data_IF_637963533824
#
_entry.id   IF_637963533824
#
_cell.length_a   1.000
_cell.length_b   1.000
_cell.length_c   1.000
_cell.angle_alpha   90.00
_cell.angle_beta   90.00
_cell.angle_gamma   90.00
#
_symmetry.space_group_name_H-M   'P 1'
#
loop_
_entity.id
_entity.type
_entity.pdbx_description
1 polymer ?
#
# COMPACT_ATOMS: atom_id res chain seq x y z
N UNK A 1 34.99 19.69 14.36
CA UNK A 1 34.09 18.66 14.24
C UNK A 1 32.78 18.91 14.04
N UNK A 2 32.45 18.79 12.23
CA UNK A 2 30.96 19.44 12.20
C UNK A 2 29.79 17.73 11.98
N UNK A 3 29.07 18.12 13.11
CA UNK A 3 27.80 17.35 12.88
C UNK A 3 26.44 17.78 12.29
N UNK A 4 26.53 16.96 11.21
CA UNK A 4 25.89 17.10 9.94
C UNK A 4 24.84 16.53 10.55
N UNK A 5 23.84 17.63 11.14
CA UNK A 5 22.38 17.04 11.35
C UNK A 5 21.61 16.86 10.13
N UNK A 6 21.34 15.61 9.39
CA UNK A 6 20.40 15.18 8.07
C UNK A 6 19.31 15.08 8.97
N UNK A 7 18.41 16.06 8.27
CA UNK A 7 17.21 15.50 8.27
C UNK A 7 16.36 15.04 7.96
N UNK A 8 16.53 13.31 8.42
CA UNK A 8 15.54 12.73 8.34
C UNK A 8 14.28 12.68 8.18
N UNK A 9 13.76 13.37 6.88
CA UNK A 9 12.24 13.39 6.23
C UNK A 9 11.74 12.06 6.60
N UNK A 10 11.54 11.57 7.62
CA UNK A 10 10.10 11.00 7.76
C UNK A 10 8.97 11.52 7.49
N UNK A 11 8.21 11.11 6.26
CA UNK A 11 6.71 10.68 5.82
C UNK A 11 6.12 9.88 6.96
N UNK A 12 5.50 10.62 7.52
CA UNK A 12 4.31 10.23 8.38
C UNK A 12 3.88 8.91 7.31
N UNK A 13 3.76 8.12 7.79
CA UNK A 13 2.76 6.94 6.70
C UNK A 13 1.13 6.57 8.29
N UNK A 14 0.31 6.67 7.63
CA UNK A 14 -0.93 6.66 7.85
C UNK A 14 -1.46 4.96 7.71
N UNK A 15 -2.51 4.51 8.14
CA UNK A 15 -3.31 3.09 7.99
C UNK A 15 -4.45 3.24 7.92
N UNK A 16 -4.48 3.07 7.19
CA UNK A 16 -6.53 2.15 6.83
C UNK A 16 -7.00 1.09 6.55
N UNK A 17 -7.44 0.22 7.41
CA UNK A 17 -7.41 -1.34 7.72
C UNK A 17 -9.09 -1.67 7.13
N UNK A 18 -8.98 -2.84 6.17
CA UNK A 18 -10.34 -3.39 6.14
C UNK A 18 -10.33 -5.00 6.79
N UNK A 19 -11.33 -5.67 6.51
CA UNK A 19 -11.63 -7.47 7.03
C UNK A 19 -10.06 -8.03 6.24
N UNK A 20 -9.36 -7.90 5.12
CA UNK A 20 -8.66 -8.42 4.50
C UNK A 20 -7.32 -7.84 4.14
N UNK A 21 -7.21 -6.61 4.19
CA UNK A 21 -6.19 -5.76 3.82
C UNK A 21 -5.38 -4.55 4.77
N UNK A 22 -4.38 -4.04 5.00
CA UNK A 22 -3.66 -3.38 5.72
C UNK A 22 -3.26 -2.45 4.70
N UNK A 23 -3.80 -0.89 4.51
CA UNK A 23 -3.23 -0.45 3.59
C UNK A 23 -2.96 0.68 4.29
N UNK A 24 -1.32 0.95 4.24
CA UNK A 24 -0.69 1.78 4.82
C UNK A 24 -0.05 3.12 3.81
N UNK A 25 -0.05 4.44 3.97
CA UNK A 25 -0.07 4.95 2.98
C UNK A 25 0.53 6.43 3.36
N UNK A 26 1.63 7.30 2.59
CA UNK A 26 2.33 8.46 3.19
C UNK A 26 1.29 9.90 2.99
N UNK A 27 1.50 10.17 3.74
CA UNK A 27 0.66 12.07 3.55
C UNK A 27 0.60 12.54 2.22
N UNK A 28 -1.00 12.74 2.12
CA UNK A 28 -1.18 13.56 0.88
C UNK A 28 -2.01 12.42 -0.58
N UNK A 29 -1.91 11.37 0.26
CA UNK A 29 -2.35 9.90 -0.38
C UNK A 29 -3.73 9.23 -0.44
N UNK A 30 -4.05 10.00 0.57
CA UNK A 30 -5.59 9.61 0.97
C UNK A 30 -6.58 8.77 -0.01
N UNK A 31 -6.55 9.76 -1.16
CA UNK A 31 -7.69 9.52 -2.13
C UNK A 31 -6.83 7.87 -2.83
N UNK A 32 -5.95 7.74 -3.10
CA UNK A 32 -5.86 6.12 -3.70
C UNK A 32 -5.75 5.30 -2.41
N UNK A 33 -5.43 5.67 -1.34
CA UNK A 33 -5.81 4.84 -0.01
C UNK A 33 -7.14 4.59 -0.17
N UNK A 34 -8.09 5.42 -0.10
CA UNK A 34 -9.82 4.97 -0.03
C UNK A 34 -10.16 4.65 -1.22
N UNK A 35 -9.67 4.47 -2.41
CA UNK A 35 -10.39 4.03 -4.24
C UNK A 35 -9.84 3.04 -3.71
N UNK A 36 -8.06 2.20 -3.08
CA UNK A 36 -7.50 1.22 -3.01
C UNK A 36 -8.70 0.18 -1.64
N UNK A 37 -9.07 0.98 -0.54
CA UNK A 37 -9.95 0.17 0.44
C UNK A 37 -11.17 0.00 0.01
N UNK A 38 -12.01 0.35 -1.54
CA UNK A 38 -13.04 0.71 -1.20
C UNK A 38 -13.32 -0.98 -2.88
N UNK A 39 -11.77 -0.62 -4.00
CA UNK A 39 -12.23 -2.24 -4.78
C UNK A 39 -10.99 -2.72 -4.39
N UNK A 40 -10.08 -2.88 -3.47
CA UNK A 40 -9.38 -4.30 -3.08
C UNK A 40 -10.34 -5.10 -2.58
N UNK A 41 -11.09 -4.64 -1.58
CA UNK A 41 -12.09 -5.35 -0.37
C UNK A 41 -12.87 -6.62 -1.65
N UNK A 42 -13.15 -5.53 -2.07
CA UNK A 42 -14.46 -6.40 -3.37
C UNK A 42 -13.97 -7.56 -4.38
N UNK A 43 -12.31 -7.03 -5.13
CA UNK A 43 -11.39 -7.99 -5.27
C UNK A 43 -10.81 -8.95 -4.63
N UNK A 44 -10.28 -8.87 -3.57
CA UNK A 44 -9.93 -10.45 -2.43
C UNK A 44 -10.83 -11.10 -1.85
N UNK A 45 -12.20 -10.22 -1.75
CA UNK A 45 -13.76 -11.42 -1.78
C UNK A 45 -13.68 -12.10 -3.27
N UNK A 46 -13.68 -11.77 -4.14
CA UNK A 46 -14.01 -12.22 -4.94
C UNK A 46 -12.79 -13.39 -5.34
N UNK A 47 -11.23 -13.34 -5.19
CA UNK A 47 -10.77 -14.12 -5.28
C UNK A 47 -10.49 -15.28 -4.12
N UNK A 48 -11.17 -14.84 -3.30
CA UNK A 48 -11.56 -16.00 -2.20
C UNK A 48 -12.54 -17.19 -2.74
N UNK A 49 -13.60 -16.12 -3.40
CA UNK A 49 -14.33 -16.93 -3.57
C UNK A 49 -14.63 -17.46 -5.04
N UNK A 50 -13.43 -17.35 -5.43
CA UNK A 50 -13.23 -18.65 -6.78
C UNK A 50 -12.37 -19.25 -6.20
N UNK A 51 -11.45 -19.34 -5.52
CA UNK A 51 -10.63 -20.10 -4.88
C UNK A 51 -10.95 -21.12 -3.66
N UNK A 52 -11.75 -20.74 -2.98
CA UNK A 52 -12.73 -21.73 -2.44
C UNK A 52 -12.01 -21.63 -1.03
N UNK A 53 -10.79 -20.47 -0.53
CA UNK A 53 -10.06 -20.55 0.57
C UNK A 53 -10.11 -18.82 1.08
N UNK A 54 -10.10 -18.74 2.27
CA UNK A 54 -9.58 -17.58 2.43
C UNK A 54 -8.39 -17.06 3.22
N UNK A 55 -7.88 -15.96 2.83
CA UNK A 55 -6.67 -15.73 3.39
C UNK A 55 -6.63 -15.80 4.59
N UNK A 56 -5.46 -16.44 4.57
CA UNK A 56 -4.85 -16.70 6.39
C UNK A 56 -4.59 -15.21 7.15
N UNK A 57 -3.76 -14.46 6.19
CA UNK A 57 -3.64 -13.35 6.63
C UNK A 57 -3.87 -12.29 5.78
N UNK A 58 -3.87 -11.20 6.77
CA UNK A 58 -4.20 -9.92 6.47
C UNK A 58 -2.98 -9.35 4.91
N UNK A 59 -3.06 -8.61 4.14
CA UNK A 59 -2.69 -8.45 2.57
C UNK A 59 -2.07 -7.21 3.26
N UNK A 60 -1.00 -6.65 3.43
CA UNK A 60 -0.49 -5.00 3.49
C UNK A 60 -0.16 -4.64 2.63
N UNK A 61 -0.85 -3.52 2.01
CA UNK A 61 -0.53 -2.43 1.17
C UNK A 61 0.13 -1.12 1.21
N UNK A 62 1.47 -0.55 0.71
CA UNK A 62 2.21 0.28 0.95
C UNK A 62 1.95 0.98 -0.34
N UNK A 63 1.54 2.11 -0.08
CA UNK A 63 1.41 3.09 -1.20
C UNK A 63 2.01 4.44 -0.77
N UNK A 64 3.52 4.34 -1.57
CA UNK A 64 4.95 5.25 -1.65
C UNK A 64 4.64 6.40 -2.44
N UNK A 65 5.09 7.72 -2.22
CA UNK A 65 5.62 8.22 -3.49
C UNK A 65 6.83 8.00 -4.17
N UNK A 66 6.90 8.34 -5.15
CA UNK A 66 8.07 8.00 -6.01
C UNK A 66 8.75 6.47 -5.83
N UNK A 67 8.34 5.94 -6.99
CA UNK A 67 8.96 4.74 -8.14
C UNK A 67 9.44 4.97 -9.02
N UNK A 68 10.92 5.38 -9.01
CA UNK A 68 11.57 5.36 -9.66
C UNK A 68 12.09 4.55 -11.15
N UNK A 69 10.93 3.40 -10.62
CA UNK A 69 11.35 2.39 -11.84
C UNK A 69 9.79 1.57 -12.10
N UNK A 70 9.03 1.43 -11.21
CA UNK A 70 7.87 0.72 -11.64
C UNK A 70 6.94 1.06 -10.83
N UNK A 71 5.58 0.69 -10.95
CA UNK A 71 3.94 1.30 -10.80
C UNK A 71 3.98 0.10 -9.64
N UNK A 72 4.56 -0.52 -9.46
CA UNK A 72 4.32 -1.79 -8.16
C UNK A 72 5.67 -2.74 -8.06
N UNK A 73 5.65 -3.33 -7.18
CA UNK A 73 5.98 -4.39 -6.31
C UNK A 73 5.24 -5.13 -5.66
N UNK A 74 5.79 -6.84 -5.56
CA UNK A 74 5.05 -7.66 -4.40
C UNK A 74 6.16 -8.60 -3.86
N UNK A 75 6.00 -9.06 -2.52
CA UNK A 75 6.39 -9.53 -2.14
C UNK A 75 5.54 -10.77 -1.56
N UNK A 76 5.21 -11.96 -2.17
CA UNK A 76 4.56 -13.37 -1.82
C UNK A 76 4.88 -13.76 -0.38
N UNK A 77 5.92 -13.53 -0.10
CA UNK A 77 6.65 -14.25 1.55
C UNK A 77 6.34 -13.34 2.80
N UNK A 78 5.83 -12.48 2.63
CA UNK A 78 5.93 -11.08 3.73
C UNK A 78 4.46 -11.11 3.77
N UNK A 79 3.29 -11.14 2.18
CA UNK A 79 1.93 -10.73 1.72
C UNK A 79 2.13 -9.50 2.21
N UNK A 80 3.02 -8.98 1.36
CA UNK A 80 3.17 -7.27 1.12
C UNK A 80 2.86 -7.26 -0.62
N UNK A 81 2.49 -5.66 -0.91
CA UNK A 81 2.64 -5.21 -1.92
C UNK A 81 2.73 -3.47 -1.79
N UNK A 82 3.41 -3.08 -2.64
CA UNK A 82 3.90 -1.45 -2.33
C UNK A 82 3.35 -1.15 -3.74
N UNK A 83 3.22 -0.10 -3.80
CA UNK A 83 2.14 0.37 -4.99
C UNK A 83 2.99 2.26 -4.86
N UNK A 84 3.30 2.70 -5.84
CA UNK A 84 4.21 3.67 -6.31
C UNK A 84 3.01 4.46 -7.44
N UNK A 85 1.77 5.63 -7.02
CA UNK A 85 0.82 5.95 -7.66
C UNK A 85 1.72 7.11 -8.40
N UNK A 86 1.67 7.11 -9.84
CA UNK A 86 2.14 7.71 -10.81
C UNK A 86 1.32 8.78 -11.14
N UNK A 87 1.07 9.87 -10.88
CA UNK A 87 0.57 11.39 -10.95
C UNK A 87 -0.05 11.60 -12.26
N UNK A 88 0.69 10.68 -13.26
CA UNK A 88 0.19 10.67 -14.59
C UNK A 88 -1.13 10.55 -15.50
N UNK A 89 -2.14 10.54 -14.16
CA UNK A 89 -3.42 10.51 -14.35
C UNK A 89 -4.50 11.68 -14.09
N UNK A 90 -4.64 12.89 -14.37
CA UNK A 90 -5.57 13.84 -14.19
C UNK A 90 -7.07 13.47 -13.17
#
# INVERSE_FOLDING_TARGET
MFLLLVPTLMFPFRIVSTSRMDIIYQDGLERQAFELMKNGENIMKRVEGLLGIKLKDRLKVYIVRNGDIANAYADPLDNVIVIYPNDLQP
#
